data_IF_230024432728
#
_entry.id   IF_230024432728
#
_cell.length_a   1.000
_cell.length_b   1.000
_cell.length_c   1.000
_cell.angle_alpha   90.00
_cell.angle_beta   90.00
_cell.angle_gamma   90.00
#
_symmetry.space_group_name_H-M   'P 1'
#
loop_
_entity.id
_entity.type
_entity.pdbx_description
1 polymer ?
#
# COMPACT_ATOMS: atom_id res chain seq x y z
N UNK A 1 2.35 15.95 1.84
CA UNK A 1 2.97 14.57 1.33
C UNK A 1 2.22 13.72 1.20
N UNK A 2 1.83 12.57 0.29
CA UNK A 2 0.91 11.76 0.10
C UNK A 2 1.02 10.38 0.26
N UNK A 3 1.22 9.24 0.56
CA UNK A 3 1.14 8.06 0.40
C UNK A 3 0.33 7.23 0.15
N UNK A 4 0.57 5.93 -0.49
CA UNK A 4 -0.33 4.93 -1.11
C UNK A 4 -0.27 3.57 -0.26
N UNK A 5 -1.81 3.52 0.26
CA UNK A 5 -2.09 2.34 1.29
C UNK A 5 -2.75 0.96 -0.06
N UNK A 6 -2.64 0.34 0.05
CA UNK A 6 -2.92 -1.25 -1.00
C UNK A 6 -3.76 -1.91 0.44
N UNK A 7 -3.48 -2.09 1.67
CA UNK A 7 -3.89 -2.75 2.28
C UNK A 7 -4.24 -2.78 3.85
N UNK A 8 -4.92 -3.51 5.03
CA UNK A 8 -4.74 -3.20 6.14
C UNK A 8 -5.36 -4.17 6.51
N UNK A 9 -4.70 -4.79 7.39
CA UNK A 9 -4.78 -6.23 8.14
C UNK A 9 -4.73 -6.16 9.56
N UNK A 10 -5.82 -6.96 10.23
CA UNK A 10 -5.62 -7.73 11.50
C UNK A 10 -4.44 -8.97 11.67
N UNK A 11 -4.13 -9.55 10.60
CA UNK A 11 -3.69 -10.73 10.53
C UNK A 11 -1.95 -10.59 9.22
N UNK A 12 -0.97 -11.02 10.26
CA UNK A 12 0.49 -10.45 9.82
C UNK A 12 0.31 -11.23 8.45
N UNK A 13 0.05 -12.46 8.29
CA UNK A 13 0.30 -13.39 6.87
C UNK A 13 -0.30 -12.80 5.88
N UNK A 14 -1.85 -12.24 6.00
CA UNK A 14 -2.36 -11.35 4.69
C UNK A 14 -1.96 -10.42 4.72
N UNK A 15 -0.86 -9.84 5.39
CA UNK A 15 0.26 -8.53 5.19
C UNK A 15 0.66 -8.70 3.90
N UNK A 16 1.40 -9.85 4.27
CA UNK A 16 2.23 -10.48 3.77
C UNK A 16 2.37 -11.00 2.56
N UNK A 17 1.33 -12.00 2.00
CA UNK A 17 0.68 -12.23 1.18
C UNK A 17 0.21 -10.89 0.10
N UNK A 18 -0.05 -9.92 0.42
CA UNK A 18 -0.69 -8.82 0.09
C UNK A 18 0.94 -8.18 -0.86
N UNK A 19 1.67 -7.72 0.67
CA UNK A 19 3.46 -7.42 -0.19
C UNK A 19 3.95 -8.26 -1.25
N UNK A 20 4.24 -9.53 -0.75
CA UNK A 20 4.48 -10.51 -1.97
C UNK A 20 4.12 -10.25 -3.06
N UNK A 21 2.82 -10.07 -3.42
CA UNK A 21 1.88 -10.00 -4.68
C UNK A 21 2.30 -9.13 -5.23
N UNK A 22 2.17 -7.55 -4.57
CA UNK A 22 3.09 -6.15 -4.89
C UNK A 22 4.57 -6.22 -5.48
N UNK A 23 5.25 -6.86 -4.67
CA UNK A 23 6.44 -7.05 -5.05
C UNK A 23 6.86 -8.20 -6.38
N UNK A 24 5.84 -8.77 -6.33
CA UNK A 24 6.09 -9.80 -8.07
C UNK A 24 5.52 -9.45 -8.66
N UNK A 25 4.44 -8.36 -8.92
CA UNK A 25 4.14 -6.88 -9.75
C UNK A 25 4.86 -5.70 -10.40
N UNK A 26 6.47 -5.72 -9.21
CA UNK A 26 7.49 -4.88 -9.55
C UNK A 26 7.05 -3.40 -8.61
N UNK A 27 6.17 -3.45 -7.79
CA UNK A 27 5.68 -2.33 -7.18
C UNK A 27 6.81 -2.51 -5.94
N UNK A 28 7.57 -0.99 -5.45
CA UNK A 28 8.02 -1.06 -3.81
C UNK A 28 6.87 -1.24 -2.95
N UNK A 29 6.49 -1.81 -2.24
CA UNK A 29 5.61 -2.04 -1.13
C UNK A 29 6.78 -2.48 -0.20
N UNK A 30 5.42 -1.52 1.36
CA UNK A 30 6.07 -2.22 2.75
C UNK A 30 5.33 -2.34 3.89
N UNK A 31 5.61 -3.13 4.97
CA UNK A 31 4.41 -3.82 5.75
C UNK A 31 4.98 -2.55 6.84
N UNK A 32 4.05 -1.82 8.11
CA UNK A 32 4.33 -1.26 8.93
C UNK A 32 3.38 -1.59 9.63
N UNK A 33 3.60 -1.47 11.20
CA UNK A 33 2.83 -1.92 12.02
C UNK A 33 2.07 -0.77 13.00
N UNK A 34 1.05 -0.69 13.38
CA UNK A 34 0.10 0.12 13.90
C UNK A 34 -0.19 0.00 15.77
N UNK A 35 0.06 0.72 16.25
CA UNK A 35 -0.45 0.34 17.93
C UNK A 35 -1.79 0.12 17.97
N UNK A 36 -3.01 0.31 17.07
CA UNK A 36 -4.05 -0.09 17.12
C UNK A 36 -4.98 -0.92 15.92
N UNK A 37 -6.02 -1.31 16.07
CA UNK A 37 -6.16 -2.35 14.66
C UNK A 37 -7.26 -1.55 13.38
N UNK A 38 -6.70 -1.49 12.24
CA UNK A 38 -5.95 -2.49 11.97
C UNK A 38 -4.31 -2.54 11.82
N UNK A 39 -3.72 -3.54 12.78
CA UNK A 39 -2.31 -3.14 12.92
C UNK A 39 -1.28 -3.57 12.16
N UNK A 40 -1.32 -4.31 10.73
CA UNK A 40 -0.68 -4.17 9.57
C UNK A 40 -0.85 -3.72 8.29
N UNK A 41 -0.54 -2.76 8.07
CA UNK A 41 -0.70 -2.11 7.18
C UNK A 41 0.44 -2.03 6.10
N UNK A 42 -0.23 -2.23 4.50
CA UNK A 42 0.59 -2.17 3.61
C UNK A 42 0.78 -1.09 2.60
N UNK A 43 1.73 -0.63 2.78
CA UNK A 43 1.73 0.71 1.84
C UNK A 43 3.48 0.64 0.71
N UNK A 44 2.79 1.43 -0.44
CA UNK A 44 3.47 1.71 -1.78
C UNK A 44 3.79 2.92 -2.13
N UNK A 45 5.19 2.51 -2.74
CA UNK A 45 6.36 3.60 -2.55
C UNK A 45 6.63 4.54 -2.16
N UNK A 46 7.41 5.40 -1.94
CA UNK A 46 8.00 6.48 -1.28
C UNK A 46 6.94 7.34 -0.63
N UNK A 47 7.52 8.51 -0.36
CA UNK A 47 7.20 10.02 -0.08
C UNK A 47 6.41 10.17 -1.28
N UNK A 48 5.15 10.66 -1.69
CA UNK A 48 4.78 11.65 -3.13
C UNK A 48 4.49 12.24 -2.62
N UNK A 49 4.54 13.34 -4.21
CA UNK A 49 3.40 14.68 -4.51
C UNK A 49 2.04 13.76 -4.85
N UNK A 50 0.98 14.54 -4.59
CA UNK A 50 -0.51 14.45 -5.34
C UNK A 50 -0.52 13.66 -6.73
N UNK A 51 -0.29 14.22 -7.47
CA UNK A 51 -0.15 13.64 -8.86
C UNK A 51 0.99 12.46 -9.25
N UNK A 52 1.73 12.10 -8.38
CA UNK A 52 2.27 10.63 -8.32
C UNK A 52 1.61 9.76 -7.62
N UNK A 53 1.22 10.32 -6.57
CA UNK A 53 0.32 9.04 -5.64
C UNK A 53 -0.93 9.16 -6.30
N UNK A 54 -1.61 9.93 -7.30
CA UNK A 54 -2.60 9.88 -7.84
C UNK A 54 -2.54 8.49 -8.85
N UNK A 55 -1.29 8.75 -9.78
CA UNK A 55 -1.22 7.86 -10.60
C UNK A 55 -0.12 6.38 -10.38
N UNK A 56 0.14 6.39 -9.15
CA UNK A 56 0.56 4.86 -8.35
C UNK A 56 -1.28 4.33 -7.87
N UNK A 57 -1.86 4.93 -7.41
CA UNK A 57 -2.97 4.25 -7.04
C UNK A 57 -3.79 3.72 -7.96
N UNK A 58 -3.87 4.95 -9.66
CA UNK A 58 -4.72 4.05 -10.87
C UNK A 58 -4.00 3.20 -11.29
N UNK A 59 -2.40 3.67 -11.38
CA UNK A 59 -1.94 1.95 -11.66
C UNK A 59 -1.94 0.49 -10.87
N UNK A 60 -1.82 0.45 -9.32
CA UNK A 60 -2.39 -0.49 -8.72
C UNK A 60 -3.93 -1.22 -8.52
N UNK A 61 -4.77 -0.13 -9.30
CA UNK A 61 -6.04 -0.52 -9.47
C UNK A 61 -6.03 -1.22 -10.73
N UNK A 62 -5.17 -0.67 -12.14
CA UNK A 62 -5.29 -1.23 -13.07
C UNK A 62 -4.86 -2.82 -12.90
N UNK A 63 -4.13 -3.02 -11.98
CA UNK A 63 -3.32 -4.49 -12.15
C UNK A 63 -4.18 -5.10 -10.93
N UNK A 64 -5.14 -4.55 -10.26
CA UNK A 64 -5.91 -5.56 -9.99
C UNK A 64 -6.11 -5.18 -8.04
N UNK A 65 -5.02 -4.37 -8.14
CA UNK A 65 -4.81 -4.29 -6.45
C UNK A 65 -5.90 -3.22 -5.99
N UNK A 66 -6.23 -3.35 -4.43
CA UNK A 66 -6.38 -2.09 -3.76
C UNK A 66 -5.68 -0.84 -3.51
N UNK A 67 -5.90 0.21 -3.52
CA UNK A 67 -5.44 1.51 -3.09
C UNK A 67 -6.22 2.43 -2.67
N UNK A 68 -5.46 2.96 -1.78
CA UNK A 68 -6.20 4.55 -1.06
C UNK A 68 -5.20 5.40 -1.10
N UNK A 69 -5.53 7.13 -1.26
CA UNK A 69 -4.23 8.02 -1.19
C UNK A 69 -4.74 8.23 0.11
N UNK A 70 -3.05 8.31 1.12
CA UNK A 70 -3.76 9.02 2.38
C UNK A 70 -2.67 10.09 2.24
N UNK A 71 -3.62 11.70 2.91
CA UNK A 71 -2.75 12.76 2.87
C UNK A 71 -2.08 12.60 4.55
N UNK A 72 -0.74 12.88 4.84
CA UNK A 72 -0.37 12.66 5.71
C UNK A 72 -0.61 13.90 6.50
#
# INVERSE_FOLDING_TARGET
>A
MFRVQAGAFNVRQNAQALFQRLRSHGYAAVIMESDGPPRYRVWVGGELDRSAAERLVAALRADGFDAALIAR
#
